data_IF_751966961985
#
_entry.id   IF_751966961985
#
_cell.length_a   1.000
_cell.length_b   1.000
_cell.length_c   1.000
_cell.angle_alpha   90.00
_cell.angle_beta   90.00
_cell.angle_gamma   90.00
#
_symmetry.space_group_name_H-M   'P 1'
#
loop_
_entity.id
_entity.type
_entity.pdbx_description
1 polymer ?
#
# COMPACT_ATOMS: atom_id res chain seq x y z
N UNK A 1 35.81 -17.82 -21.71
CA UNK A 1 34.93 -17.91 -20.12
C UNK A 1 34.44 -16.54 -20.04
N UNK A 2 34.56 -15.46 -21.19
CA UNK A 2 33.83 -14.06 -21.59
C UNK A 2 32.22 -14.04 -21.71
N UNK A 3 32.31 -14.86 -22.98
CA UNK A 3 30.49 -15.18 -23.38
C UNK A 3 29.95 -15.56 -22.33
N UNK A 4 30.37 -16.45 -20.97
CA UNK A 4 29.16 -17.07 -19.88
C UNK A 4 29.49 -15.82 -19.02
N UNK A 5 30.13 -14.71 -19.03
CA UNK A 5 29.82 -13.54 -17.29
C UNK A 5 29.03 -12.69 -18.11
N UNK A 6 29.09 -12.60 -19.56
CA UNK A 6 28.20 -11.56 -20.67
C UNK A 6 26.70 -12.18 -20.33
N UNK A 7 26.04 -13.37 -20.53
CA UNK A 7 24.86 -14.08 -20.19
C UNK A 7 24.62 -14.11 -18.87
N UNK A 8 25.34 -14.37 -17.80
CA UNK A 8 24.92 -14.10 -16.60
C UNK A 8 24.32 -12.71 -15.67
N UNK A 9 25.04 -11.69 -16.49
CA UNK A 9 24.69 -10.55 -16.57
C UNK A 9 23.28 -10.03 -17.28
N UNK A 10 23.02 -10.55 -18.24
CA UNK A 10 21.75 -9.66 -19.28
C UNK A 10 20.56 -10.51 -18.37
N UNK A 11 20.78 -11.70 -17.77
CA UNK A 11 19.61 -12.52 -17.11
C UNK A 11 19.29 -11.75 -15.81
N UNK A 12 20.13 -11.20 -14.92
CA UNK A 12 20.54 -10.57 -13.58
C UNK A 12 19.77 -9.27 -13.59
N UNK A 13 20.02 -8.38 -15.23
CA UNK A 13 19.35 -7.11 -15.11
C UNK A 13 17.87 -7.34 -15.22
N UNK A 14 17.21 -8.51 -16.17
CA UNK A 14 15.93 -9.00 -15.87
C UNK A 14 15.09 -9.11 -15.01
N UNK A 15 15.96 -9.94 -13.98
CA UNK A 15 15.77 -10.73 -12.82
C UNK A 15 15.03 -9.39 -11.59
N UNK A 16 16.43 -8.17 -12.04
CA UNK A 16 15.63 -6.57 -11.34
C UNK A 16 14.17 -6.22 -11.63
N UNK A 17 14.10 -6.33 -12.61
CA UNK A 17 12.67 -5.76 -13.19
C UNK A 17 11.65 -6.16 -12.43
N UNK A 18 11.44 -7.22 -11.38
CA UNK A 18 10.64 -8.33 -10.75
C UNK A 18 10.48 -6.87 -9.55
N UNK A 19 11.67 -6.35 -8.58
CA UNK A 19 11.02 -5.74 -7.57
C UNK A 19 11.29 -4.57 -7.74
N UNK A 20 11.56 -3.50 -9.06
CA UNK A 20 11.52 -2.99 -9.69
C UNK A 20 10.00 -2.42 -9.92
N UNK A 21 9.12 -3.60 -10.63
CA UNK A 21 7.93 -3.52 -11.01
C UNK A 21 7.34 -3.75 -8.84
N UNK A 22 7.64 -4.63 -8.36
CA UNK A 22 7.19 -4.06 -6.91
C UNK A 22 7.13 -2.81 -6.11
N UNK A 23 8.17 -1.54 -6.31
CA UNK A 23 8.93 -0.93 -5.91
C UNK A 23 7.66 0.20 -6.82
N UNK A 24 7.50 -0.18 -7.98
CA UNK A 24 6.55 1.03 -8.54
C UNK A 24 4.96 0.69 -8.36
N UNK A 25 4.88 -0.23 -7.79
CA UNK A 25 3.10 -1.03 -7.66
C UNK A 25 3.11 -0.38 -6.39
N UNK A 26 3.97 -0.53 -5.21
CA UNK A 26 3.95 0.30 -4.05
C UNK A 26 4.11 1.57 -4.00
N UNK A 27 4.92 2.11 -4.71
CA UNK A 27 4.56 4.11 -4.96
C UNK A 27 3.33 4.60 -5.82
N UNK A 28 2.73 3.49 -6.59
CA UNK A 28 1.32 4.25 -7.37
C UNK A 28 0.63 3.79 -6.14
N UNK A 29 0.76 2.71 -5.68
CA UNK A 29 -0.61 2.42 -4.23
C UNK A 29 -0.48 3.32 -2.82
N UNK A 30 1.03 4.23 -2.90
CA UNK A 30 1.15 5.44 -1.87
C UNK A 30 0.20 6.46 -2.23
N UNK A 31 0.76 6.84 -3.83
CA UNK A 31 0.15 8.01 -4.63
C UNK A 31 -1.13 8.24 -4.58
N UNK A 32 -2.31 7.20 -4.88
CA UNK A 32 -3.50 6.61 -4.67
C UNK A 32 -3.91 7.30 -3.76
N UNK A 33 -3.28 7.42 -2.34
CA UNK A 33 -3.47 7.60 -0.94
C UNK A 33 -3.38 8.81 -0.68
N UNK A 34 -3.03 9.70 -1.43
CA UNK A 34 -2.75 11.29 -1.33
C UNK A 34 -4.05 11.97 -1.25
N UNK A 35 -4.42 13.06 -0.70
CA UNK A 35 -5.26 13.65 -0.48
C UNK A 35 -5.86 14.31 -1.45
N UNK A 36 -4.76 14.80 -2.14
CA UNK A 36 -5.10 15.96 -3.37
C UNK A 36 -5.64 15.26 -4.69
N UNK A 37 -4.97 14.32 -5.26
CA UNK A 37 -4.49 13.75 -6.15
C UNK A 37 -5.76 13.11 -6.87
N UNK A 38 -6.57 11.57 -6.29
CA UNK A 38 -7.69 10.75 -6.82
C UNK A 38 -8.76 11.40 -5.96
N UNK A 39 -10.01 11.29 -6.76
CA UNK A 39 -11.32 12.06 -5.78
C UNK A 39 -11.81 10.72 -4.87
N UNK A 40 -11.91 10.72 -3.94
CA UNK A 40 -12.07 9.34 -2.97
C UNK A 40 -13.78 9.10 -4.06
N UNK A 41 -14.07 8.04 -3.89
CA UNK A 41 -15.66 7.59 -4.18
C UNK A 41 -16.34 7.48 -3.84
N UNK A 42 -15.95 7.26 -2.24
CA UNK A 42 -16.81 7.93 -1.07
C UNK A 42 -16.12 8.73 0.17
N UNK A 43 -17.17 9.88 0.90
CA UNK A 43 -16.44 10.10 1.77
C UNK A 43 -17.56 10.18 2.91
N UNK A 44 -17.13 10.38 4.14
CA UNK A 44 -18.00 9.46 5.11
C UNK A 44 -17.72 10.65 6.12
N UNK A 45 -18.61 11.45 6.85
CA UNK A 45 -18.49 12.26 7.81
C UNK A 45 -19.13 11.95 8.61
N UNK A 46 -17.90 11.95 9.67
CA UNK A 46 -17.74 11.30 11.07
C UNK A 46 -18.17 12.12 12.18
N UNK A 47 -19.08 12.05 13.23
CA UNK A 47 -19.30 12.96 14.40
C UNK A 47 -17.71 13.26 15.30
N UNK A 48 -17.18 11.81 15.26
CA UNK A 48 -15.88 11.49 16.15
C UNK A 48 -15.03 10.33 15.26
N UNK A 49 -13.62 10.88 14.98
CA UNK A 49 -12.96 9.76 14.30
C UNK A 49 -12.88 8.79 15.42
N UNK A 50 -13.07 6.99 14.60
CA UNK A 50 -13.31 5.80 15.86
C UNK A 50 -11.30 5.79 15.69
N UNK A 51 -10.60 5.22 16.88
CA UNK A 51 -9.55 5.10 17.06
C UNK A 51 -8.63 3.99 16.16
N UNK A 52 -9.75 3.14 15.51
CA UNK A 52 -9.61 1.98 14.80
C UNK A 52 -9.06 2.34 13.73
N UNK A 53 -9.76 3.85 13.11
CA UNK A 53 -9.40 4.19 11.36
C UNK A 53 -7.61 4.94 11.81
N UNK A 54 -7.91 5.39 12.82
CA UNK A 54 -6.36 5.79 12.94
C UNK A 54 -5.73 4.66 12.98
N UNK A 55 -5.68 3.88 13.26
CA UNK A 55 -4.51 2.75 13.50
C UNK A 55 -4.64 1.63 12.19
N UNK A 56 -5.92 1.51 11.52
CA UNK A 56 -6.02 1.47 9.91
C UNK A 56 -4.62 1.89 9.54
N UNK A 57 -4.70 3.39 8.92
CA UNK A 57 -3.75 3.68 8.19
C UNK A 57 -2.52 3.82 8.70
N UNK A 58 -2.47 4.03 9.99
CA UNK A 58 -0.78 4.07 10.30
C UNK A 58 -0.30 2.39 10.17
N UNK A 59 -1.10 1.38 10.16
CA UNK A 59 -0.46 0.13 9.54
C UNK A 59 -0.07 -0.08 8.24
N UNK A 60 -1.14 0.98 7.30
CA UNK A 60 -1.35 0.41 5.88
C UNK A 60 0.16 1.34 5.36
N UNK A 61 0.31 2.41 6.09
CA UNK A 61 1.13 3.20 5.87
C UNK A 61 2.79 2.26 6.32
N UNK A 62 2.85 2.04 7.86
CA UNK A 62 4.11 1.20 7.85
C UNK A 62 4.35 -0.01 6.98
N UNK A 63 3.29 -0.69 6.65
CA UNK A 63 3.46 -2.25 5.76
C UNK A 63 4.05 -1.67 4.38
N UNK A 64 2.92 -0.79 3.94
CA UNK A 64 3.67 0.19 2.26
C UNK A 64 5.14 -0.11 2.39
N UNK A 65 5.76 1.44 3.68
CA UNK A 65 6.74 1.75 3.55
C UNK A 65 7.97 0.79 3.59
N UNK A 66 7.62 -0.53 4.59
CA UNK A 66 8.34 -1.67 5.00
C UNK A 66 8.70 -2.30 3.50
N UNK A 67 7.69 -2.93 3.12
CA UNK A 67 7.34 -3.36 1.62
C UNK A 67 8.22 -2.86 0.41
N UNK A 68 8.18 -1.15 0.80
CA UNK A 68 8.65 -0.27 -0.45
C UNK A 68 10.24 -0.84 -0.34
N UNK A 69 10.82 -0.62 0.85
CA UNK A 69 12.29 -0.54 1.64
C UNK A 69 13.05 -1.89 0.82
N UNK A 70 11.90 -3.10 1.45
CA UNK A 70 11.88 -4.19 1.18
C UNK A 70 12.75 -4.77 -0.16
N UNK A 71 11.41 -3.80 -1.47
CA UNK A 71 12.10 -3.97 -2.68
C UNK A 71 13.07 -3.40 -2.93
N UNK A 72 13.16 -2.26 -2.48
CA UNK A 72 14.52 -1.33 -3.03
C UNK A 72 15.69 -2.04 -2.54
N UNK A 73 15.74 -2.75 -1.33
CA UNK A 73 16.91 -3.22 -1.15
C UNK A 73 17.26 -4.77 -1.85
N UNK A 74 16.30 -5.13 -2.29
CA UNK A 74 16.21 -6.49 -3.25
C UNK A 74 16.56 -5.86 -4.39
N UNK A 75 16.35 -5.09 -5.43
CA UNK A 75 16.65 -4.17 -6.34
C UNK A 75 18.44 -4.07 -6.03
N UNK A 76 18.94 -3.38 -5.20
CA UNK A 76 20.00 -3.17 -5.17
C UNK A 76 21.08 -4.69 -4.85
N UNK A 77 20.64 -5.72 -4.46
CA UNK A 77 21.03 -7.03 -3.80
C UNK A 77 21.35 -7.64 -5.61
N UNK A 78 20.15 -7.92 -6.39
CA UNK A 78 19.75 -8.96 -7.46
C UNK A 78 21.08 -7.95 -8.42
N UNK A 79 21.52 -6.68 -8.22
CA UNK A 79 22.37 -5.92 -9.25
C UNK A 79 23.42 -6.31 -8.75
N UNK A 80 24.21 -6.24 -7.66
CA UNK A 80 25.21 -6.28 -7.40
C UNK A 80 25.33 -7.84 -7.04
N UNK A 81 24.58 -8.62 -6.47
CA UNK A 81 25.04 -10.90 -6.38
C UNK A 81 23.56 -10.98 -6.98
N UNK A 82 23.87 -10.71 -8.58
CA UNK A 82 22.57 -11.83 -9.05
C UNK A 82 22.28 -12.86 -9.11
N UNK A 83 20.88 -13.31 -8.67
CA UNK A 83 20.54 -14.79 -7.53
C UNK A 83 21.08 -16.00 -8.71
N UNK A 84 21.59 -16.91 -8.09
CA UNK A 84 21.50 -18.37 -8.74
C UNK A 84 20.16 -19.01 -8.76
N UNK A 85 19.67 -18.25 -8.39
CA UNK A 85 17.72 -18.81 -8.41
C UNK A 85 16.58 -17.68 -8.19
N UNK A 86 15.76 -17.64 -9.24
CA UNK A 86 14.56 -17.16 -9.17
C UNK A 86 13.92 -17.04 -8.50
N UNK A 87 14.12 -17.73 -7.14
CA UNK A 87 12.68 -17.77 -5.97
C UNK A 87 13.29 -15.94 -5.43
N UNK A 88 14.22 -15.88 -5.45
CA UNK A 88 14.53 -14.25 -4.90
C UNK A 88 13.46 -13.22 -5.45
N UNK A 89 14.11 -12.96 -6.77
CA UNK A 89 12.54 -11.74 -7.10
C UNK A 89 11.32 -11.92 -7.13
N UNK A 90 11.25 -13.23 -7.38
CA UNK A 90 9.25 -14.01 -7.08
C UNK A 90 9.20 -13.18 -5.81
N UNK A 91 9.69 -13.36 -4.50
CA UNK A 91 9.90 -13.26 -3.14
C UNK A 91 9.24 -12.11 -2.93
N UNK A 92 10.69 -10.95 -3.55
CA UNK A 92 10.57 -9.74 -3.47
C UNK A 92 8.79 -9.27 -4.11
N UNK A 93 8.83 -9.44 -5.42
CA UNK A 93 7.03 -9.23 -5.96
C UNK A 93 6.20 -9.65 -5.37
N UNK A 94 6.28 -10.83 -4.77
CA UNK A 94 5.16 -11.32 -4.03
C UNK A 94 4.87 -10.29 -2.80
N UNK A 95 5.82 -9.86 -2.14
CA UNK A 95 5.57 -8.97 -0.83
C UNK A 95 5.22 -8.09 -1.49
N UNK A 96 5.53 -7.29 -2.12
CA UNK A 96 4.81 -5.77 -2.58
C UNK A 96 3.74 -6.26 -3.03
N UNK A 97 3.28 -7.50 -3.91
CA UNK A 97 1.72 -7.39 -4.00
C UNK A 97 0.77 -7.94 -2.96
N UNK A 98 1.33 -8.36 -1.48
CA UNK A 98 0.43 -8.93 -0.90
C UNK A 98 0.09 -7.49 -0.07
N UNK A 99 1.25 -6.93 -0.04
CA UNK A 99 1.43 -5.48 0.77
C UNK A 99 0.32 -4.70 0.39
N UNK A 100 0.22 -4.17 -1.20
CA UNK A 100 -0.53 -3.66 -1.57
C UNK A 100 -2.11 -4.59 -1.70
N UNK A 101 -2.35 -5.73 -1.52
CA UNK A 101 -4.08 -6.65 -1.70
C UNK A 101 -3.83 -5.94 0.03
N UNK A 102 -3.28 -6.40 0.93
CA UNK A 102 -3.75 -6.11 1.97
C UNK A 102 -3.87 -4.58 2.07
N UNK A 103 -2.99 -3.12 1.96
CA UNK A 103 -3.45 -2.09 2.01
C UNK A 103 -5.07 -1.97 1.40
N UNK A 104 -5.72 -2.18 0.73
CA UNK A 104 -6.73 -2.09 -0.30
C UNK A 104 -7.81 -2.77 0.39
N UNK A 105 -7.30 -4.23 1.15
CA UNK A 105 -8.07 -4.84 2.21
C UNK A 105 -8.53 -3.72 3.11
N UNK A 106 -7.76 -3.58 4.03
CA UNK A 106 -7.48 -2.58 5.52
C UNK A 106 -8.31 -1.50 4.90
N UNK A 107 -8.47 -0.73 3.41
CA UNK A 107 -9.13 0.33 3.18
C UNK A 107 -10.68 0.30 2.96
N UNK A 108 -10.76 -1.26 2.59
CA UNK A 108 -12.19 -1.55 2.60
C UNK A 108 -12.89 -1.72 3.81
N UNK A 109 -12.16 -2.58 5.14
CA UNK A 109 -12.69 -2.80 6.06
C UNK A 109 -12.84 -1.29 6.96
N UNK A 110 -11.87 -0.39 6.57
CA UNK A 110 -11.76 1.31 6.88
C UNK A 110 -13.24 2.26 6.97
N UNK A 111 -13.87 1.79 5.36
CA UNK A 111 -15.14 1.97 4.97
C UNK A 111 -16.07 1.59 5.48
N UNK A 112 -15.98 0.42 6.12
CA UNK A 112 -17.30 -0.60 6.68
C UNK A 112 -17.10 0.17 8.25
N UNK A 113 -15.89 0.35 8.72
CA UNK A 113 -15.71 0.78 10.23
C UNK A 113 -16.38 2.56 9.91
N UNK A 114 -16.40 3.35 9.07
CA UNK A 114 -16.83 4.41 8.82
C UNK A 114 -18.51 4.90 8.14
N UNK A 115 -19.33 3.63 7.75
CA UNK A 115 -20.25 3.45 7.47
C UNK A 115 -21.39 2.83 8.97
N UNK A 116 -20.58 2.00 9.80
CA UNK A 116 -21.34 1.95 10.91
C UNK A 116 -20.95 2.81 12.11
N UNK A 117 -19.60 4.03 11.85
CA UNK A 117 -19.75 4.79 13.08
C UNK A 117 -20.85 5.64 12.52
N UNK A 118 -20.82 6.34 11.21
CA UNK A 118 -21.67 6.94 10.54
C UNK A 118 -23.35 6.77 11.16
N UNK A 119 -23.40 6.13 10.99
CA UNK A 119 -25.18 5.40 11.14
C UNK A 119 -24.92 5.53 13.07
N UNK A 120 -24.04 5.14 13.71
CA UNK A 120 -24.27 5.22 15.33
C UNK A 120 -24.77 6.79 15.51
N UNK A 121 -24.28 7.25 15.30
CA UNK A 121 -24.07 8.87 15.68
C UNK A 121 -25.17 9.19 14.42
N UNK A 122 -25.80 9.11 13.88
CA UNK A 122 -27.03 10.00 12.90
C UNK A 122 -27.64 10.71 13.80
N UNK A 123 -28.17 10.14 14.95
CA UNK A 123 -29.28 10.65 15.57
C UNK A 123 -28.50 11.12 16.68
N UNK A 124 -27.44 11.97 16.88
CA UNK A 124 -26.62 12.33 18.13
C UNK A 124 -26.59 13.93 17.86
N UNK A 125 -26.99 14.40 19.25
CA UNK A 125 -27.07 15.49 19.59
C UNK A 125 -25.77 16.47 18.87
N UNK A 126 -25.63 17.30 18.53
CA UNK A 126 -24.20 18.12 18.19
C UNK A 126 -23.66 18.87 18.93
N UNK A 127 -23.53 18.35 19.87
CA UNK A 127 -22.38 18.76 21.53
C UNK A 127 -21.80 17.51 21.72
N UNK A 128 -21.67 16.19 21.00
CA UNK A 128 -21.36 15.43 21.23
C UNK A 128 -20.69 15.11 19.95
N UNK A 129 -20.52 15.75 18.77
CA UNK A 129 -19.54 15.55 17.72
C UNK A 129 -18.37 16.67 17.93
N UNK A 130 -17.32 16.19 17.36
CA UNK A 130 -15.55 16.66 17.31
C UNK A 130 -16.64 17.92 16.25
N UNK A 131 -15.91 19.37 15.94
CA UNK A 131 -15.53 20.36 15.17
C UNK A 131 -13.96 20.84 14.83
N UNK A 132 -13.64 20.94 13.68
CA UNK A 132 -14.54 20.53 12.15
C UNK A 132 -14.35 19.02 12.57
N UNK A 133 -16.01 18.77 11.73
CA UNK A 133 -16.46 17.21 11.50
C UNK A 133 -15.48 16.67 11.03
N UNK A 134 -14.84 15.31 11.09
CA UNK A 134 -14.03 14.36 10.60
C UNK A 134 -14.31 13.82 9.56
N UNK A 135 -13.48 13.83 8.11
CA UNK A 135 -13.96 13.24 7.28
C UNK A 135 -13.26 12.55 7.02
N UNK A 136 -13.50 10.63 6.56
CA UNK A 136 -13.06 9.69 6.16
C UNK A 136 -13.33 9.85 4.55
N UNK A 137 -12.33 9.59 3.84
CA UNK A 137 -12.64 9.52 2.74
C UNK A 137 -12.14 7.98 2.57
N UNK A 138 -12.70 7.42 1.54
CA UNK A 138 -12.08 6.05 0.82
C UNK A 138 -11.19 5.82 -0.01
N UNK A 139 -10.10 5.40 -0.47
CA UNK A 139 -9.11 5.51 -1.04
C UNK A 139 -9.69 4.54 -1.77
N UNK A 140 -9.67 4.81 -3.43
CA UNK A 140 -9.90 3.84 -4.53
C UNK A 140 -8.85 2.86 -4.26
N UNK A 141 -8.89 1.54 -4.25
CA UNK A 141 -7.80 0.33 -4.43
C UNK A 141 -8.01 -0.04 -5.57
N UNK A 142 -6.81 -1.13 -6.24
CA UNK A 142 -7.19 -1.85 -7.73
C UNK A 142 -7.95 -3.31 -6.85
N UNK A 143 -7.96 -3.60 -5.90
CA UNK A 143 -8.60 -5.16 -5.47
C UNK A 143 -9.68 -5.27 -4.89
N UNK A 144 -10.23 -3.94 -4.30
CA UNK A 144 -11.48 -4.02 -3.74
C UNK A 144 -11.88 -2.54 -3.96
#
# INVERSE_FOLDING_TARGET
>A
MQATAERARTNSRLWALVPMGGMLLIAAAVYERLPAHVKPPHVYILCREPGSLTLIFSVIALVLVVAGLGCAIGVLHLVVDPPARIAAPLAYGAIALAAVVGADGLDHIGAGVAVQTQARYEHAPADICEYPMPAYQETPGWFF
#
